data_IF_736166307099
#
_entry.id   IF_736166307099
#
_cell.length_a   1.000
_cell.length_b   1.000
_cell.length_c   1.000
_cell.angle_alpha   90.00
_cell.angle_beta   90.00
_cell.angle_gamma   90.00
#
_symmetry.space_group_name_H-M   'P 1'
#
loop_
_entity.id
_entity.type
_entity.pdbx_description
1 polymer ?
#
# COMPACT_ATOMS: atom_id res chain seq x y z
N UNK A 1 -0.43 13.45 8.39
CA UNK A 1 0.46 13.00 7.22
C UNK A 1 2.10 14.56 7.80
N UNK A 2 1.37 15.65 8.15
CA UNK A 2 2.04 16.48 8.17
C UNK A 2 3.22 16.57 9.18
N UNK A 3 2.88 15.79 9.89
CA UNK A 3 4.14 15.96 11.06
C UNK A 3 5.73 14.89 10.60
N UNK A 4 4.66 13.87 9.60
CA UNK A 4 5.74 13.01 9.12
C UNK A 4 6.73 13.53 8.01
N UNK A 5 6.00 14.88 7.34
CA UNK A 5 6.25 15.41 5.97
C UNK A 5 7.40 16.40 6.51
N UNK A 6 6.98 16.75 7.79
CA UNK A 6 7.82 17.95 8.42
C UNK A 6 9.15 17.18 9.32
N UNK A 7 9.09 16.12 9.93
CA UNK A 7 10.19 14.88 10.19
C UNK A 7 11.24 14.60 9.14
N UNK A 8 10.67 14.29 7.86
CA UNK A 8 11.05 13.91 6.65
C UNK A 8 12.21 15.79 6.56
N UNK A 9 11.56 16.55 6.29
CA UNK A 9 12.58 17.65 5.65
C UNK A 9 13.99 18.00 6.06
N UNK A 10 14.57 18.09 5.65
CA UNK A 10 15.89 18.14 5.95
C UNK A 10 16.59 16.98 6.54
N UNK A 11 16.26 15.84 6.67
CA UNK A 11 16.99 14.83 6.58
C UNK A 11 17.61 14.44 4.94
N UNK A 12 17.59 14.69 4.16
CA UNK A 12 18.36 14.71 2.78
C UNK A 12 19.57 14.90 3.34
N UNK A 13 20.64 14.29 3.00
CA UNK A 13 22.07 14.14 2.71
C UNK A 13 22.76 13.26 1.44
N UNK A 14 23.13 14.41 0.82
CA UNK A 14 24.28 14.08 -0.12
C UNK A 14 25.61 12.88 0.68
N UNK A 15 25.79 11.77 0.22
CA UNK A 15 26.51 11.33 1.57
C UNK A 15 28.07 10.81 0.57
N UNK A 16 27.68 11.09 -0.76
CA UNK A 16 28.92 10.84 -1.77
C UNK A 16 29.40 12.49 -2.69
N UNK A 17 28.49 13.59 -1.76
CA UNK A 17 29.31 14.54 -2.26
C UNK A 17 29.33 14.65 -4.14
N UNK A 18 28.01 14.43 -4.71
CA UNK A 18 28.07 13.73 -6.07
C UNK A 18 26.94 15.33 -6.45
N UNK A 19 26.53 16.03 -5.74
CA UNK A 19 24.99 16.70 -6.02
C UNK A 19 23.99 15.73 -6.68
N UNK A 20 23.65 14.69 -6.70
CA UNK A 20 22.60 14.37 -7.13
C UNK A 20 22.11 13.35 -6.06
N UNK A 21 20.63 13.52 -5.82
CA UNK A 21 20.31 12.43 -5.18
C UNK A 21 19.71 10.98 -5.39
N UNK A 22 20.69 10.18 -4.89
CA UNK A 22 20.57 8.60 -5.84
C UNK A 22 20.06 7.53 -3.97
N UNK A 23 20.13 6.56 -4.68
CA UNK A 23 20.07 5.26 -3.99
C UNK A 23 21.57 5.52 -2.98
N UNK A 24 22.48 5.61 -3.03
CA UNK A 24 23.88 5.54 -2.12
C UNK A 24 23.69 7.08 -0.92
N UNK A 25 22.53 8.12 -1.29
CA UNK A 25 22.33 8.85 -0.19
C UNK A 25 21.42 8.92 1.14
N UNK A 26 21.05 9.62 2.05
CA UNK A 26 20.57 9.74 2.98
C UNK A 26 18.74 10.61 2.40
N UNK A 27 17.94 9.91 2.85
CA UNK A 27 16.64 10.40 2.38
C UNK A 27 15.30 10.39 4.17
N UNK A 28 14.26 11.01 3.80
CA UNK A 28 13.51 11.14 4.92
C UNK A 28 12.65 10.35 4.22
N UNK A 29 12.25 9.79 3.36
CA UNK A 29 10.92 9.15 2.87
C UNK A 29 12.02 8.00 1.96
N UNK A 30 11.75 6.85 2.11
CA UNK A 30 11.64 5.82 1.21
C UNK A 30 10.24 5.11 0.34
N UNK A 31 9.62 5.14 -0.69
CA UNK A 31 8.84 4.35 -0.89
C UNK A 31 8.76 4.18 -2.38
N UNK A 32 7.93 3.92 -3.27
CA UNK A 32 7.64 3.38 -4.70
C UNK A 32 6.21 4.30 -4.64
N UNK A 33 6.89 4.58 -6.56
CA UNK A 33 5.42 5.33 -7.15
C UNK A 33 3.94 4.48 -7.17
N UNK A 34 4.05 3.33 -6.75
CA UNK A 34 3.24 2.35 -6.92
C UNK A 34 2.19 2.10 -5.96
N UNK A 35 2.89 2.46 -4.29
CA UNK A 35 2.72 2.75 -3.36
C UNK A 35 1.58 4.11 -2.72
N UNK A 36 1.80 5.00 -3.93
CA UNK A 36 0.25 6.15 -2.92
C UNK A 36 -0.54 5.79 -3.30
N UNK A 37 -0.78 4.13 -3.59
CA UNK A 37 -2.48 4.30 -3.42
C UNK A 37 -3.15 3.55 -1.90
N UNK A 38 -1.77 2.75 -1.40
CA UNK A 38 -1.78 2.75 0.36
C UNK A 38 -2.04 3.76 1.04
N UNK A 39 -0.82 5.21 0.86
CA UNK A 39 -0.89 6.60 1.27
C UNK A 39 -2.49 7.19 1.06
N UNK A 40 -3.09 7.03 0.13
CA UNK A 40 -4.16 7.58 -0.51
C UNK A 40 -5.46 6.79 0.64
N UNK A 41 -5.54 5.59 0.87
CA UNK A 41 -6.43 4.60 1.30
C UNK A 41 -6.17 5.14 2.78
N UNK A 42 -4.97 5.55 3.62
CA UNK A 42 -4.86 5.61 5.09
C UNK A 42 -5.27 7.50 5.00
N UNK A 43 -5.28 7.92 4.07
CA UNK A 43 -6.62 9.41 3.92
C UNK A 43 -7.62 9.26 3.87
N UNK A 44 -8.32 7.95 3.70
CA UNK A 44 -9.60 8.20 3.35
C UNK A 44 -9.93 8.12 1.78
N UNK A 45 -9.07 7.42 0.92
CA UNK A 45 -9.64 7.63 -0.70
C UNK A 45 -10.00 6.62 -0.87
N UNK A 46 -10.74 6.06 -1.28
CA UNK A 46 -10.60 4.73 -1.85
C UNK A 46 -11.15 4.74 -3.54
N UNK A 47 -10.78 3.37 -4.28
CA UNK A 47 -11.27 3.68 -5.82
C UNK A 47 -12.77 3.15 -5.43
N UNK A 48 -12.90 2.07 -5.29
CA UNK A 48 -13.98 1.55 -4.92
C UNK A 48 -14.61 1.17 -3.40
N UNK A 49 -16.11 1.56 -3.18
CA UNK A 49 -16.29 1.26 -1.39
C UNK A 49 -17.81 0.58 -1.64
N UNK A 50 -17.85 -0.12 -0.70
CA UNK A 50 -19.40 -0.80 -0.91
C UNK A 50 -20.53 0.56 -0.28
N UNK A 51 -21.73 0.56 -1.18
CA UNK A 51 -22.59 0.78 -0.04
C UNK A 51 -23.54 -0.04 0.75
N UNK A 52 -24.85 1.27 1.15
CA UNK A 52 -25.83 -0.08 2.13
C UNK A 52 -26.01 -0.92 2.04
N UNK A 53 -26.26 -1.90 1.15
CA UNK A 53 -26.76 -3.30 0.68
C UNK A 53 -25.45 -4.01 -0.33
N UNK A 54 -24.13 -3.76 0.57
CA UNK A 54 -23.13 -4.49 0.61
C UNK A 54 -22.47 -4.28 -1.24
N UNK A 55 -23.25 -3.52 -2.05
CA UNK A 55 -22.89 -3.60 -3.29
C UNK A 55 -21.95 -2.47 -4.22
N UNK A 56 -20.84 -3.05 -4.54
CA UNK A 56 -18.98 -2.11 -4.66
C UNK A 56 -19.64 -0.90 -5.78
N UNK A 57 -19.43 0.26 -5.43
CA UNK A 57 -19.17 1.33 -6.60
C UNK A 57 -18.17 2.45 -6.21
N UNK A 58 -17.94 2.95 -7.34
CA UNK A 58 -16.81 4.05 -7.69
C UNK A 58 -17.09 5.23 -6.61
N UNK A 59 -15.93 5.30 -5.89
CA UNK A 59 -15.65 6.62 -5.10
C UNK A 59 -14.78 7.28 -5.08
N UNK A 60 -13.94 6.88 -5.93
CA UNK A 60 -12.57 7.95 -6.18
C UNK A 60 -12.49 9.33 -6.08
N UNK A 61 -13.27 9.56 -7.09
CA UNK A 61 -13.47 11.60 -7.29
C UNK A 61 -14.42 11.75 -6.43
N UNK A 62 -13.74 12.89 -5.24
CA UNK A 62 -14.77 14.24 -4.76
C UNK A 62 -14.02 14.90 -4.94
N UNK A 63 -14.49 16.34 -4.82
CA UNK A 63 -13.33 17.64 -3.75
C UNK A 63 -12.64 17.22 -3.03
N UNK A 64 -12.63 16.58 -2.30
CA UNK A 64 -12.23 16.18 -0.81
C UNK A 64 -11.09 15.35 -1.29
N UNK A 65 -11.45 14.26 -2.40
CA UNK A 65 -10.51 13.15 -2.70
C UNK A 65 -9.20 13.82 -3.52
N UNK A 66 -9.45 15.03 -4.53
CA UNK A 66 -8.95 15.61 -5.59
C UNK A 66 -7.81 16.42 -4.80
N UNK A 67 -8.34 16.90 -3.20
CA UNK A 67 -7.70 18.24 -2.53
C UNK A 67 -6.43 16.62 -1.92
N UNK A 68 -6.85 15.90 -1.27
CA UNK A 68 -6.10 14.52 -0.33
C UNK A 68 -4.98 14.16 -1.53
N UNK A 69 -5.16 14.06 -2.43
CA UNK A 69 -4.11 13.52 -3.89
C UNK A 69 -3.12 14.76 -4.34
N UNK A 70 -3.68 16.04 -3.97
CA UNK A 70 -2.86 16.66 -4.29
C UNK A 70 -1.41 16.81 -3.31
N UNK A 71 -2.13 17.08 -2.05
CA UNK A 71 -1.34 16.96 -0.76
C UNK A 71 -0.66 15.61 -1.02
N UNK A 72 -0.73 14.48 -1.24
CA UNK A 72 -0.38 12.98 -1.46
C UNK A 72 1.19 13.13 -1.83
N UNK A 73 0.67 13.93 -3.55
CA UNK A 73 1.43 14.09 -4.53
C UNK A 73 2.54 15.06 -4.40
N UNK A 74 2.04 16.02 -3.74
CA UNK A 74 3.18 16.90 -3.22
C UNK A 74 4.12 16.27 -2.13
N UNK A 75 3.93 15.50 -1.44
CA UNK A 75 4.84 15.13 -0.49
C UNK A 75 5.83 13.99 -1.03
N UNK A 76 4.61 13.26 -2.27
CA UNK A 76 5.13 11.92 -2.48
C UNK A 76 6.46 12.46 -3.81
N UNK A 77 6.07 13.50 -4.20
CA UNK A 77 6.93 14.29 -5.30
C UNK A 77 8.54 15.52 -4.74
N UNK A 78 8.30 15.72 -3.41
CA UNK A 78 9.06 16.43 -2.79
C UNK A 78 10.66 15.96 -2.99
N UNK A 79 11.59 16.23 -3.72
CA UNK A 79 12.60 15.51 -3.97
C UNK A 79 13.49 15.73 -3.30
N UNK A 80 13.74 16.91 -2.36
CA UNK A 80 14.26 17.65 -0.98
C UNK A 80 14.08 16.24 0.25
N UNK A 81 13.16 15.00 0.41
CA UNK A 81 12.33 14.55 1.15
C UNK A 81 12.57 13.13 0.71
N UNK A 82 11.88 12.93 0.00
CA UNK A 82 11.22 11.40 -0.86
C UNK A 82 12.57 11.22 -1.74
N UNK A 83 12.61 9.79 -1.59
CA UNK A 83 13.24 8.72 -2.64
C UNK A 83 12.07 7.54 -3.24
N UNK A 84 12.16 7.44 -4.60
CA UNK A 84 11.43 6.28 -5.13
C UNK A 84 12.43 4.94 -5.29
N UNK A 85 12.06 3.91 -4.97
CA UNK A 85 12.57 2.78 -5.63
C UNK A 85 12.72 2.29 -7.08
N UNK A 86 11.93 3.25 -7.88
CA UNK A 86 11.66 2.95 -9.15
C UNK A 86 12.65 4.18 -10.01
N UNK A 87 13.41 5.13 -9.07
CA UNK A 87 14.44 6.15 -9.26
C UNK A 87 15.81 5.16 -9.12
N UNK A 88 16.06 4.78 -8.83
CA UNK A 88 17.08 3.68 -8.43
C UNK A 88 17.23 2.55 -9.39
N UNK A 89 19.03 3.19 -10.08
CA UNK A 89 19.31 2.03 -10.88
C UNK A 89 19.37 1.21 -10.49
N UNK A 90 19.25 -0.03 -11.25
CA UNK A 90 20.03 -1.72 -10.71
C UNK A 90 21.38 -2.08 -10.61
N UNK A 91 21.85 -0.99 -11.50
CA UNK A 91 23.45 -0.86 -11.11
C UNK A 91 24.36 -0.59 -10.20
N UNK A 92 22.81 0.28 -8.97
CA UNK A 92 23.39 0.21 -7.60
C UNK A 92 23.08 -0.85 -6.92
N UNK A 93 22.20 -1.46 -6.99
CA UNK A 93 21.51 -2.63 -5.93
C UNK A 93 22.57 -3.59 -5.86
N UNK A 94 24.16 -3.49 -6.50
CA UNK A 94 24.43 -4.84 -5.98
C UNK A 94 24.57 -6.32 -6.36
N UNK A 95 23.54 -6.40 -7.55
CA UNK A 95 22.77 -7.63 -7.41
C UNK A 95 21.89 -8.28 -6.95
N UNK A 96 21.53 -7.58 -6.00
CA UNK A 96 19.91 -7.71 -5.27
C UNK A 96 18.37 -6.64 -6.05
N UNK A 97 17.53 -7.17 -5.99
CA UNK A 97 16.75 -6.69 -6.27
C UNK A 97 16.50 -5.09 -6.00
N UNK A 98 15.56 -3.90 -6.45
CA UNK A 98 15.86 -2.63 -6.07
C UNK A 98 14.64 -2.99 -4.87
N UNK A 99 14.01 -3.60 -4.56
CA UNK A 99 13.14 -3.79 -2.97
C UNK A 99 14.09 -4.49 -1.31
N UNK A 100 15.40 -5.26 -1.97
CA UNK A 100 16.35 -5.43 -1.19
C UNK A 100 17.39 -4.63 -0.88
N UNK A 101 17.73 -3.62 -2.06
CA UNK A 101 18.41 -2.74 -1.47
C UNK A 101 17.73 -1.91 -0.95
N UNK A 102 16.25 -0.91 -1.27
CA UNK A 102 15.66 -0.66 -0.18
C UNK A 102 15.69 -1.10 1.09
N UNK A 103 15.61 -2.28 1.24
CA UNK A 103 15.39 -2.73 2.95
C UNK A 103 17.19 -2.50 3.27
N UNK A 104 18.45 -2.54 2.79
CA UNK A 104 19.53 -2.29 3.01
C UNK A 104 19.45 -1.01 3.17
N UNK A 105 19.29 0.30 2.41
CA UNK A 105 19.14 1.66 2.69
C UNK A 105 18.71 1.73 4.24
N UNK A 106 17.68 1.39 4.52
CA UNK A 106 16.83 1.37 6.06
C UNK A 106 18.36 0.70 6.93
N UNK A 107 18.00 -0.34 6.67
CA UNK A 107 19.55 -1.42 7.54
C UNK A 107 20.60 -0.54 7.91
N UNK A 108 21.09 0.38 7.16
CA UNK A 108 22.27 0.86 7.07
C UNK A 108 22.16 2.90 7.48
N UNK A 109 20.72 2.66 8.12
CA UNK A 109 20.52 4.06 8.93
C UNK A 109 20.43 5.47 7.80
N UNK A 110 20.57 5.09 6.40
CA UNK A 110 19.98 5.87 5.19
C UNK A 110 18.24 6.23 5.22
N UNK A 111 17.63 5.52 5.69
CA UNK A 111 16.49 5.84 5.59
C UNK A 111 15.84 6.44 7.09
N UNK A 112 15.11 7.58 6.88
CA UNK A 112 14.28 8.08 8.34
C UNK A 112 12.95 7.27 8.66
N UNK A 113 11.92 7.06 7.25
CA UNK A 113 10.75 6.33 7.32
C UNK A 113 10.64 5.77 5.50
N UNK A 114 10.58 4.35 6.01
CA UNK A 114 10.55 3.27 4.81
C UNK A 114 9.17 2.82 4.76
N UNK A 115 8.68 2.84 4.04
CA UNK A 115 7.36 2.40 3.17
C UNK A 115 7.39 0.84 2.80
N UNK A 116 6.73 -0.19 3.33
CA UNK A 116 6.89 -1.55 3.15
C UNK A 116 6.05 -2.57 3.42
N UNK A 117 5.92 -3.86 2.80
CA UNK A 117 5.05 -4.26 2.85
C UNK A 117 5.22 -5.30 4.53
N UNK A 118 4.28 -5.84 5.07
CA UNK A 118 4.25 -7.00 6.09
C UNK A 118 5.12 -8.04 6.13
N UNK A 119 5.59 -8.65 4.79
CA UNK A 119 6.23 -9.59 4.60
C UNK A 119 7.69 -9.29 4.93
N UNK A 120 8.10 -7.86 4.30
CA UNK A 120 9.26 -7.39 4.13
C UNK A 120 10.33 -6.70 5.66
N UNK A 121 9.06 -6.57 6.71
CA UNK A 121 9.80 -5.92 8.00
C UNK A 121 10.30 -7.07 8.51
N UNK A 122 9.93 -8.01 8.48
CA UNK A 122 11.20 -9.36 9.31
C UNK A 122 12.15 -9.57 8.91
N UNK A 123 12.85 -8.88 7.88
CA UNK A 123 14.04 -8.54 7.03
C UNK A 123 14.61 -7.94 8.41
N UNK A 124 13.98 -6.67 8.88
CA UNK A 124 14.66 -5.78 9.80
C UNK A 124 14.73 -6.62 11.26
N UNK A 125 14.78 -7.50 11.57
CA UNK A 125 15.20 -8.55 12.57
C UNK A 125 16.83 -8.77 13.03
N UNK A 126 17.46 -8.17 12.04
CA UNK A 126 18.90 -8.22 12.09
C UNK A 126 19.21 -7.00 12.20
N UNK A 127 19.04 -5.97 12.12
CA UNK A 127 19.25 -4.43 12.05
C UNK A 127 19.79 -4.33 13.94
N UNK A 128 20.80 -3.74 13.66
CA UNK A 128 21.52 -3.45 15.04
C UNK A 128 20.88 -2.23 16.05
N UNK A 129 20.21 -0.97 14.58
CA UNK A 129 19.99 0.06 15.43
C UNK A 129 18.86 -0.48 15.74
N UNK A 130 17.77 0.76 17.06
CA UNK A 130 16.51 0.49 16.98
C UNK A 130 15.54 0.92 16.07
N UNK A 131 14.21 0.58 15.36
CA UNK A 131 13.37 1.01 14.53
C UNK A 131 11.96 0.44 15.55
N UNK A 132 10.85 1.38 14.85
CA UNK A 132 9.80 1.29 15.39
C UNK A 132 8.76 1.01 14.23
N UNK A 133 7.60 0.86 14.37
CA UNK A 133 7.08 0.24 13.13
C UNK A 133 5.51 1.02 13.43
N UNK A 134 5.19 1.64 12.16
CA UNK A 134 3.88 3.02 12.30
C UNK A 134 3.04 3.05 11.35
N UNK A 135 1.54 2.75 11.44
CA UNK A 135 0.56 2.62 10.48
C UNK A 135 1.06 4.26 9.82
N UNK A 136 0.23 4.16 8.27
CA UNK A 136 0.68 5.10 7.04
C UNK A 136 -0.01 6.70 8.10
N UNK A 137 0.15 7.38 7.64
CA UNK A 137 -0.30 9.17 8.48
C UNK A 137 -1.69 9.01 7.83
N UNK A 138 -2.74 9.64 8.99
CA UNK A 138 -3.81 9.91 8.31
C UNK A 138 -3.45 11.45 7.60
N UNK A 139 -4.46 11.96 6.61
CA UNK A 139 -4.48 13.08 5.95
C UNK A 139 -4.71 14.30 6.85
N UNK A 140 -5.36 14.08 7.76
CA UNK A 140 -5.54 15.24 9.22
C UNK A 140 -5.83 14.56 10.71
N UNK A 141 -5.90 15.02 11.88
CA UNK A 141 -6.10 14.30 13.03
C UNK A 141 -7.73 14.36 13.52
N UNK A 142 -8.28 14.85 12.29
CA UNK A 142 -10.28 14.89 12.54
C UNK A 142 -10.73 13.45 11.65
N UNK A 143 -9.69 13.25 10.83
CA UNK A 143 -10.01 12.49 9.51
C UNK A 143 -10.71 10.98 10.47
N UNK A 144 -11.62 10.19 10.14
CA UNK A 144 -12.20 9.34 11.12
C UNK A 144 -12.10 8.14 9.94
N UNK A 145 -12.14 7.74 8.69
CA UNK A 145 -11.99 6.72 8.23
C UNK A 145 -10.91 6.68 7.57
N UNK A 146 -10.31 5.68 8.42
CA UNK A 146 -8.75 5.37 8.37
C UNK A 146 -8.58 4.11 8.08
N UNK A 147 -7.80 3.61 6.94
CA UNK A 147 -7.72 2.33 6.79
C UNK A 147 -6.28 2.21 5.71
N UNK A 148 -5.43 0.88 5.95
CA UNK A 148 -4.92 0.20 5.47
C UNK A 148 -5.02 -1.12 4.30
N UNK A 149 -5.10 -0.32 3.15
CA UNK A 149 -5.01 -1.42 1.64
C UNK A 149 -4.20 -2.16 1.49
N UNK A 150 -4.80 -3.91 1.19
CA UNK A 150 -4.00 -4.37 0.85
C UNK A 150 -4.02 -4.45 -1.06
N UNK A 151 -2.68 -5.30 -1.31
CA UNK A 151 -2.31 -4.74 -2.82
C UNK A 151 -3.06 -5.57 -3.12
N UNK A 152 -3.24 -5.76 -4.76
CA UNK A 152 -3.40 -6.27 -5.99
C UNK A 152 -2.93 -7.62 -5.99
N UNK A 153 -1.67 -7.93 -5.39
CA UNK A 153 -0.61 -8.75 -5.30
C UNK A 153 -1.77 -9.92 -3.95
N UNK A 154 -2.78 -9.71 -3.87
CA UNK A 154 -3.21 -10.42 -2.46
C UNK A 154 -3.58 -11.81 -3.32
N UNK A 155 -3.05 -13.11 -3.02
CA UNK A 155 -3.13 -14.49 -3.75
C UNK A 155 -4.96 -14.97 -3.96
N UNK A 156 -5.47 -15.03 -4.54
CA UNK A 156 -6.62 -15.57 -4.87
C UNK A 156 -6.67 -17.01 -5.12
N UNK A 157 -7.19 -18.13 -4.75
CA UNK A 157 -7.68 -19.01 -5.10
C UNK A 157 -9.20 -19.58 -6.14
N UNK A 158 -9.01 -19.95 -7.05
CA UNK A 158 -9.82 -20.51 -7.92
C UNK A 158 -9.92 -21.77 -8.75
N UNK A 159 -11.38 -22.11 -8.12
CA UNK A 159 -11.98 -23.65 -9.27
C UNK A 159 -12.01 -23.08 -10.53
N UNK A 160 -11.08 -24.04 -11.15
CA UNK A 160 -11.89 -24.35 -12.75
C UNK A 160 -12.56 -24.72 -12.77
N UNK A 161 -13.91 -23.96 -13.82
CA UNK A 161 -15.22 -24.63 -14.09
C UNK A 161 -15.22 -25.80 -14.40
N UNK A 162 -14.43 -26.67 -15.31
CA UNK A 162 -14.56 -28.18 -15.22
C UNK A 162 -13.62 -29.14 -14.22
N UNK A 163 -13.72 -28.19 -13.09
CA UNK A 163 -12.96 -29.58 -11.88
C UNK A 163 -14.02 -30.37 -11.92
N UNK A 164 -13.64 -31.54 -11.91
CA UNK A 164 -14.57 -32.97 -11.75
C UNK A 164 -15.15 -32.93 -10.38
N UNK A 165 -14.71 -32.35 -9.49
CA UNK A 165 -14.93 -32.07 -7.90
C UNK A 165 -14.51 -30.89 -7.30
N UNK A 166 -15.48 -30.51 -7.94
CA UNK A 166 -15.37 -28.82 -7.38
C UNK A 166 -15.93 -28.28 -6.07
N UNK A 167 -17.05 -29.25 -5.50
CA UNK A 167 -17.41 -29.76 -4.25
C UNK A 167 -16.43 -29.90 -3.06
N UNK A 168 -15.44 -30.90 -3.06
CA UNK A 168 -14.03 -31.47 -2.24
C UNK A 168 -12.98 -30.36 -2.70
N UNK A 169 -12.56 -29.48 -3.83
CA UNK A 169 -12.07 -28.38 -3.70
C UNK A 169 -12.30 -27.25 -3.07
N UNK A 170 -13.73 -26.85 -2.83
CA UNK A 170 -14.38 -25.72 -2.35
C UNK A 170 -14.24 -25.93 -0.51
N UNK A 171 -14.54 -27.62 -0.43
CA UNK A 171 -14.76 -27.98 1.17
C UNK A 171 -13.24 -27.55 1.46
N UNK A 172 -12.11 -27.80 0.65
CA UNK A 172 -10.43 -28.01 1.23
C UNK A 172 -9.98 -26.20 1.37
N UNK A 173 -10.52 -24.96 0.45
CA UNK A 173 -10.48 -23.99 0.70
C UNK A 173 -11.00 -23.53 1.68
N UNK A 174 -12.66 -23.79 1.89
CA UNK A 174 -12.82 -23.17 3.20
C UNK A 174 -12.26 -23.63 4.74
N UNK A 175 -11.79 -25.13 4.17
CA UNK A 175 -10.85 -25.25 5.59
C UNK A 175 -9.67 -24.76 6.10
N UNK A 176 -9.05 -24.90 4.48
CA UNK A 176 -7.70 -24.00 4.91
C UNK A 176 -7.67 -22.12 5.69
N UNK A 177 -8.95 -21.77 4.76
CA UNK A 177 -9.16 -20.14 5.09
C UNK A 177 -9.41 -20.14 6.40
N UNK A 178 -10.52 -21.25 6.67
CA UNK A 178 -10.99 -21.37 8.31
C UNK A 178 -9.87 -21.52 9.24
N UNK A 179 -8.74 -22.32 9.06
CA UNK A 179 -7.88 -22.62 10.16
C UNK A 179 -6.81 -21.41 9.98
N UNK A 180 -6.82 -20.91 8.36
CA UNK A 180 -5.95 -19.71 8.13
C UNK A 180 -5.99 -18.08 9.05
N UNK A 181 -7.58 -18.63 9.64
CA UNK A 181 -7.94 -16.87 9.99
C UNK A 181 -8.18 -17.49 11.56
N UNK A 182 -8.19 -18.71 12.19
CA UNK A 182 -8.15 -18.83 13.33
C UNK A 182 -7.13 -19.84 13.90
N UNK A 183 -6.07 -20.21 13.31
CA UNK A 183 -4.77 -20.69 13.88
C UNK A 183 -3.82 -20.08 13.47
N UNK A 184 -3.32 -19.93 12.23
CA UNK A 184 -2.26 -19.22 11.84
C UNK A 184 -1.76 -17.46 11.44
N UNK A 185 -3.12 -17.06 11.19
CA UNK A 185 -3.02 -15.65 11.49
C UNK A 185 -2.74 -15.01 12.88
N UNK A 186 -3.51 -15.88 13.82
CA UNK A 186 -3.20 -15.46 15.42
C UNK A 186 -1.67 -15.73 15.76
N UNK A 187 -1.22 -17.08 15.54
CA UNK A 187 0.05 -17.52 15.87
C UNK A 187 0.82 -16.20 15.46
N UNK A 188 1.26 -16.16 13.54
CA UNK A 188 2.06 -15.22 12.65
C UNK A 188 1.66 -13.80 13.34
N UNK A 189 0.39 -12.98 14.26
CA UNK A 189 0.39 -12.00 14.41
C UNK A 189 1.15 -11.60 15.63
N UNK A 190 1.00 -13.03 16.68
CA UNK A 190 1.20 -12.54 18.12
C UNK A 190 2.82 -13.11 18.39
N UNK A 191 3.15 -14.31 18.20
CA UNK A 191 4.04 -14.64 17.58
C UNK A 191 5.87 -13.73 16.90
N UNK A 192 5.45 -13.69 15.69
CA UNK A 192 5.81 -13.38 14.79
C UNK A 192 6.05 -11.62 14.50
N UNK A 193 5.32 -11.13 14.12
CA UNK A 193 4.87 -9.61 14.71
C UNK A 193 4.97 -9.05 15.52
N UNK A 194 4.28 -9.36 17.39
CA UNK A 194 4.62 -8.54 18.08
C UNK A 194 5.60 -8.96 19.32
N UNK A 195 5.64 -10.68 18.65
CA UNK A 195 6.78 -11.26 19.68
C UNK A 195 8.21 -11.49 19.04
N UNK A 196 8.40 -11.04 17.55
CA UNK A 196 9.63 -11.00 17.22
C UNK A 196 10.52 -9.80 16.19
N UNK A 197 9.08 -9.31 15.80
CA UNK A 197 9.71 -7.99 14.85
C UNK A 197 9.38 -6.87 15.53
N UNK A 198 8.23 -6.13 15.99
CA UNK A 198 8.07 -5.01 17.14
C UNK A 198 9.30 -5.51 18.11
N UNK A 199 9.96 -4.29 18.63
CA UNK A 199 11.01 -4.06 19.79
C UNK A 199 10.07 -3.35 20.47
N UNK A 200 9.08 -3.18 20.68
CA UNK A 200 8.90 -1.66 21.41
C UNK A 200 7.10 -2.14 21.47
N UNK A 201 6.77 -1.69 22.70
CA UNK A 201 5.10 -1.74 22.62
C UNK A 201 3.96 -0.77 21.98
N UNK A 202 4.70 0.17 21.59
CA UNK A 202 4.40 1.61 20.51
C UNK A 202 4.17 0.89 19.32
N UNK A 203 4.94 0.02 19.01
CA UNK A 203 5.38 -0.77 17.21
C UNK A 203 3.92 -1.82 17.69
N UNK A 204 4.03 -2.43 18.52
CA UNK A 204 2.98 -3.82 18.99
C UNK A 204 1.23 -2.65 18.79
N UNK A 205 1.16 -1.50 19.75
CA UNK A 205 0.17 -1.19 19.44
C UNK A 205 -0.31 0.02 17.58
N UNK A 206 1.07 0.22 17.34
CA UNK A 206 1.00 0.57 15.95
C UNK A 206 0.48 -0.71 15.16
N UNK A 207 0.48 -2.09 15.26
CA UNK A 207 0.25 -3.11 14.41
C UNK A 207 -1.13 -3.81 14.93
N UNK A 208 -1.77 -2.99 15.71
CA UNK A 208 -3.31 -3.59 15.99
C UNK A 208 -3.60 -2.64 15.61
N UNK A 209 -3.57 -1.29 14.83
CA UNK A 209 -4.18 -0.62 14.16
C UNK A 209 -4.06 -0.98 12.77
N UNK A 210 -2.61 -1.22 12.24
CA UNK A 210 -2.71 -1.97 11.01
C UNK A 210 -3.88 -2.65 10.48
N UNK A 211 -3.61 -3.84 11.76
CA UNK A 211 -4.60 -5.03 11.18
C UNK A 211 -6.41 -4.64 11.53
N UNK A 212 -6.45 -3.76 12.76
CA UNK A 212 -8.32 -3.50 12.79
C UNK A 212 -8.26 -2.48 11.88
N UNK A 213 -8.00 -1.86 10.63
CA UNK A 213 -8.06 -0.88 9.76
C UNK A 213 -7.51 -1.44 8.63
N UNK A 214 -7.77 -2.74 8.47
CA UNK A 214 -7.37 -3.51 7.46
C UNK A 214 -8.52 -3.70 6.70
N UNK A 215 -8.13 -2.95 4.82
CA UNK A 215 -9.16 -2.78 3.82
C UNK A 215 -8.82 -3.32 2.61
N UNK A 216 -9.83 -4.03 1.41
CA UNK A 216 -9.50 -4.43 0.51
C UNK A 216 -10.76 -3.63 -0.76
N UNK A 217 -9.91 -3.07 -1.37
CA UNK A 217 -10.38 -2.11 -1.81
C UNK A 217 -10.33 -2.78 -3.33
N UNK A 218 -11.98 -3.26 -3.93
CA UNK A 218 -12.04 -3.96 -5.16
C UNK A 218 -11.56 -3.19 -6.54
N UNK A 219 -11.70 -1.86 -6.15
CA UNK A 219 -11.15 -1.18 -7.27
C UNK A 219 -9.88 -1.23 -7.66
N UNK A 220 -8.80 -1.36 -6.80
CA UNK A 220 -7.37 -1.53 -6.62
C UNK A 220 -7.02 -3.28 -7.02
N UNK A 221 -7.93 -4.12 -6.59
CA UNK A 221 -7.42 -5.80 -6.59
C UNK A 221 -7.73 -5.90 -8.65
N UNK A 222 -8.86 -5.34 -9.12
CA UNK A 222 -9.62 -5.00 -10.53
C UNK A 222 -8.79 -4.04 -11.57
N UNK A 223 -7.99 -3.50 -10.96
CA UNK A 223 -8.17 -2.17 -11.58
C UNK A 223 -8.82 -1.54 -12.06
N UNK A 224 -9.92 -1.07 -11.68
CA UNK A 224 -11.66 -0.72 -12.49
C UNK A 224 -10.90 1.00 -12.71
N UNK A 225 -10.96 0.49 -14.12
CA UNK A 225 -10.97 1.89 -15.34
C UNK A 225 -9.48 2.55 -15.15
N UNK A 226 -8.35 1.55 -14.93
CA UNK A 226 -6.65 1.70 -14.54
C UNK A 226 -6.68 2.66 -13.55
N UNK A 227 -7.27 3.20 -12.62
CA UNK A 227 -7.13 4.08 -11.74
C UNK A 227 -5.83 3.97 -10.67
N UNK A 228 -5.63 2.44 -10.34
CA UNK A 228 -4.38 2.56 -9.39
C UNK A 228 -2.94 2.97 -10.33
N UNK A 229 -3.00 2.49 -11.91
CA UNK A 229 -2.24 3.16 -12.93
C UNK A 229 -1.78 4.44 -13.08
N UNK A 230 -2.88 5.02 -13.16
CA UNK A 230 -3.07 6.75 -13.61
C UNK A 230 -2.37 7.09 -12.16
N UNK A 231 -3.32 6.77 -10.77
CA UNK A 231 -2.26 7.23 -9.82
C UNK A 231 -1.20 7.07 -9.67
N UNK A 232 -0.59 5.76 -9.76
CA UNK A 232 0.76 5.44 -9.80
C UNK A 232 1.39 6.67 -10.95
N UNK A 233 1.17 6.75 -12.19
CA UNK A 233 1.28 7.78 -13.36
C UNK A 233 1.76 9.06 -13.09
N UNK A 234 0.78 9.69 -12.32
CA UNK A 234 0.93 10.95 -11.40
C UNK A 234 2.12 11.03 -10.88
N UNK A 235 2.66 9.98 -9.77
CA UNK A 235 4.02 10.35 -9.18
C UNK A 235 4.98 10.32 -10.19
N UNK A 236 5.04 9.14 -10.73
CA UNK A 236 6.22 9.18 -11.88
C UNK A 236 6.44 10.64 -12.50
N UNK A 237 5.15 10.97 -13.00
CA UNK A 237 5.12 12.53 -13.53
C UNK A 237 6.10 13.74 -12.85
N UNK A 238 5.18 13.54 -11.77
CA UNK A 238 5.03 14.81 -10.28
C UNK A 238 4.08 16.07 -10.93
N UNK A 239 2.69 15.04 -11.61
CA UNK A 239 1.91 15.98 -12.25
C UNK A 239 0.37 15.55 -11.57
N UNK A 240 -0.59 16.33 -10.92
CA UNK A 240 -1.72 16.26 -10.78
C UNK A 240 -2.61 15.91 -11.91
N UNK A 241 -3.08 14.69 -12.17
CA UNK A 241 -3.88 14.72 -13.15
C UNK A 241 -5.61 13.70 -13.13
N UNK A 242 -5.35 13.93 -12.17
CA UNK A 242 -6.46 12.76 -11.48
C UNK A 242 -7.80 13.34 -12.30
N UNK A 243 -8.54 14.60 -11.74
CA UNK A 243 -9.80 14.99 -12.59
C UNK A 243 -9.96 14.73 -14.07
N UNK A 244 -9.06 14.67 -14.87
CA UNK A 244 -9.06 14.40 -16.08
C UNK A 244 -9.00 13.48 -16.60
N UNK A 245 -7.89 12.55 -15.77
CA UNK A 245 -8.26 11.00 -15.81
C UNK A 245 -9.11 10.39 -15.39
N UNK A 246 -9.76 10.55 -14.74
CA UNK A 246 -10.63 9.99 -14.21
C UNK A 246 -12.05 10.31 -15.06
N UNK A 247 -12.34 11.43 -15.67
CA UNK A 247 -13.06 12.34 -16.40
C UNK A 247 -13.50 11.79 -17.81
N UNK A 248 -12.30 10.95 -17.83
CA UNK A 248 -11.48 10.01 -19.27
C UNK A 248 -12.37 8.60 -18.96
N UNK A 249 -12.44 8.06 -18.09
CA UNK A 249 -12.33 6.49 -17.76
C UNK A 249 -14.02 6.22 -16.89
N UNK A 250 -14.12 7.55 -16.23
CA UNK A 250 -15.79 7.27 -15.64
C UNK A 250 -16.42 6.33 -15.89
N UNK A 251 -16.95 6.51 -17.50
CA UNK A 251 -18.06 5.56 -18.12
C UNK A 251 -17.37 4.31 -18.26
N UNK A 252 -16.35 3.95 -18.53
CA UNK A 252 -15.61 2.31 -18.74
C UNK A 252 -15.40 2.07 -17.53
N UNK A 253 -15.26 2.52 -16.24
CA UNK A 253 -15.15 2.14 -14.89
C UNK A 253 -16.33 1.48 -14.49
N UNK A 254 -17.22 2.31 -14.09
CA UNK A 254 -19.07 2.18 -14.44
C UNK A 254 -19.03 0.70 -15.11
N UNK A 255 -18.70 0.74 -16.08
CA UNK A 255 -19.38 -0.48 -17.23
C UNK A 255 -18.69 -1.46 -16.38
N UNK A 256 -17.24 -1.46 -16.35
CA UNK A 256 -16.31 -3.02 -15.49
C UNK A 256 -17.05 -3.40 -14.47
N UNK A 257 -17.24 -2.44 -13.19
CA UNK A 257 -18.37 -2.81 -12.13
C UNK A 257 -19.38 -2.95 -12.14
N UNK A 258 -19.93 -3.11 -13.13
CA UNK A 258 -21.15 -3.31 -13.27
C UNK A 258 -21.46 -4.77 -13.85
N UNK A 259 -20.22 -4.59 -15.04
CA UNK A 259 -20.10 -6.00 -15.36
C UNK A 259 -19.46 -7.52 -14.57
N UNK A 260 -18.69 -6.87 -13.28
CA UNK A 260 -18.02 -7.82 -12.38
C UNK A 260 -19.60 -7.86 -11.58
N UNK A 261 -20.14 -7.09 -10.91
CA UNK A 261 -21.99 -7.25 -10.50
C UNK A 261 -22.55 -8.30 -11.13
N UNK A 262 -23.16 -7.96 -12.73
CA UNK A 262 -23.64 -8.80 -13.14
C UNK A 262 -23.15 -10.57 -13.20
N UNK A 263 -21.89 -10.65 -13.63
CA UNK A 263 -21.25 -11.94 -13.89
C UNK A 263 -21.51 -12.69 -12.09
N UNK A 264 -21.73 -11.93 -11.00
CA UNK A 264 -21.58 -12.42 -9.66
C UNK A 264 -22.16 -12.89 -9.13
N UNK A 265 -23.82 -11.80 -9.54
CA UNK A 265 -25.02 -12.18 -8.96
C UNK A 265 -25.71 -13.67 -10.30
N UNK A 266 -25.17 -13.49 -11.51
CA UNK A 266 -25.56 -14.67 -12.04
C UNK A 266 -24.75 -16.30 -11.44
N UNK A 267 -24.20 -16.33 -10.66
CA UNK A 267 -23.49 -17.20 -10.11
C UNK A 267 -24.41 -17.93 -8.83
N UNK A 268 -24.81 -16.84 -8.11
CA UNK A 268 -25.35 -17.11 -6.94
C UNK A 268 -26.66 -16.74 -7.06
N UNK A 269 -27.73 -16.80 -7.95
CA UNK A 269 -28.94 -16.78 -8.23
C UNK A 269 -29.35 -18.10 -9.15
#
# INVERSE_FOLDING_TARGET
MDTMYDMCKGAYKDLNDDGKGTGKDQWGYLTAYSSIVFQLASCGVHICEKDENDIPNLTAYSAKNTEIIDKVLEFYNDKTTTIHLDQIPTSECGGVSVYEYGNTMFMENRIMFRQTAMVRIIQCRVMEEEFGILPYPKYDSEQENYAHGFSYSTPVIAIPRYSEDAEAAGAVIEALSYYGRTLVRPEYYNRVLKGVVARDEESQFCLDIIFDTAFYDLGLVLDIGDLDTKLTAMVSKGTNTFASDYAAVEESAKTQLQKYIDNYESIIN
#
